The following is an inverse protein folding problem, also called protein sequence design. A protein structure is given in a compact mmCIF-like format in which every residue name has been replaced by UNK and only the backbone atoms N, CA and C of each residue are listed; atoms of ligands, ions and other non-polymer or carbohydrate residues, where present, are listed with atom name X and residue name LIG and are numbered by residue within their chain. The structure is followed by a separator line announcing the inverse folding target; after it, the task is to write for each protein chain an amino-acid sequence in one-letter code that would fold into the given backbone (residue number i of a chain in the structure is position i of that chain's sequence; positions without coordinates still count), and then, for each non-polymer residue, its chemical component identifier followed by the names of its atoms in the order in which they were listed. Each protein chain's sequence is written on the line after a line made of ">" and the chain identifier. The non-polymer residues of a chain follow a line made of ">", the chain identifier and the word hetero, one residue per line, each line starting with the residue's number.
data_IF_064653804996
#
_entry.id   IF_064653804996
#
_cell.length_a   1.000
_cell.length_b   1.000
_cell.length_c   1.000
_cell.angle_alpha   90.00
_cell.angle_beta   90.00
_cell.angle_gamma   90.00
#
_symmetry.space_group_name_H-M   'P 1'
#
loop_
_entity.id
_entity.type
_entity.pdbx_description
1 polymer ?
#
# COMPACT_ATOMS: atom_id res chain seq x y z
N UNK A 1 28.09 -13.36 -6.77
CA UNK A 1 28.68 -14.48 -6.05
C UNK A 1 29.01 -16.04 -7.30
N UNK A 2 27.51 -16.10 -7.35
CA UNK A 2 28.11 -17.38 -8.38
C UNK A 2 28.82 -17.45 -9.60
N UNK A 3 29.05 -16.43 -10.17
CA UNK A 3 29.63 -15.98 -11.31
C UNK A 3 31.02 -16.23 -10.87
N UNK A 4 31.34 -15.62 -9.97
CA UNK A 4 32.56 -14.95 -9.60
C UNK A 4 33.33 -16.34 -9.29
N UNK A 5 32.49 -17.63 -8.70
CA UNK A 5 32.60 -18.80 -8.19
C UNK A 5 32.77 -19.79 -9.16
N UNK A 6 32.65 -19.50 -10.46
CA UNK A 6 32.81 -20.33 -11.65
C UNK A 6 31.54 -21.59 -11.85
N UNK A 7 30.60 -20.83 -11.27
CA UNK A 7 29.08 -21.85 -11.21
C UNK A 7 28.39 -21.03 -12.39
N UNK A 8 27.72 -22.43 -13.24
CA UNK A 8 27.10 -21.75 -14.24
C UNK A 8 26.04 -20.95 -14.07
N UNK A 9 25.92 -20.49 -15.17
CA UNK A 9 24.74 -19.45 -15.12
C UNK A 9 23.03 -19.93 -14.99
N UNK A 10 22.79 -21.30 -15.68
CA UNK A 10 21.63 -21.85 -15.24
C UNK A 10 21.48 -22.45 -14.00
N UNK A 11 22.28 -22.79 -13.43
CA UNK A 11 22.33 -23.44 -12.38
C UNK A 11 22.13 -22.08 -10.78
N UNK A 12 22.60 -21.43 -11.02
CA UNK A 12 22.43 -20.11 -10.26
C UNK A 12 21.27 -19.12 -10.53
N UNK A 13 20.74 -19.42 -11.91
CA UNK A 13 19.11 -18.77 -12.41
C UNK A 13 18.17 -20.18 -11.52
N UNK A 14 18.35 -21.27 -11.65
CA UNK A 14 17.54 -22.16 -11.00
C UNK A 14 17.75 -21.86 -9.39
N UNK A 15 18.77 -21.95 -8.69
CA UNK A 15 18.67 -21.08 -7.35
C UNK A 15 18.06 -20.41 -7.03
N UNK A 16 17.76 -19.06 -7.96
CA UNK A 16 17.14 -18.12 -7.79
C UNK A 16 16.04 -17.98 -7.55
N UNK A 17 15.61 -19.50 -8.49
CA UNK A 17 14.17 -19.07 -9.09
C UNK A 17 13.54 -20.26 -7.79
N UNK A 18 14.19 -20.97 -6.76
CA UNK A 18 13.95 -21.74 -5.28
C UNK A 18 13.68 -20.67 -4.23
N UNK A 19 13.71 -19.42 -4.57
CA UNK A 19 13.89 -18.24 -3.40
C UNK A 19 12.06 -17.26 -4.10
N UNK A 20 11.24 -17.73 -3.98
CA UNK A 20 10.31 -16.99 -4.77
C UNK A 20 10.03 -15.41 -3.94
N UNK A 21 9.18 -14.72 -5.15
CA UNK A 21 10.05 -13.49 -4.82
C UNK A 21 8.58 -13.03 -4.32
N UNK A 22 8.12 -13.18 -3.23
CA UNK A 22 6.53 -12.63 -2.46
C UNK A 22 6.68 -11.17 -1.45
N UNK A 23 6.31 -10.36 -2.21
CA UNK A 23 6.09 -8.90 -1.64
C UNK A 23 5.81 -9.12 -0.11
N UNK A 24 4.80 -9.93 0.32
CA UNK A 24 3.99 -9.88 1.23
C UNK A 24 4.60 -10.56 2.64
N UNK A 25 5.72 -11.44 2.42
CA UNK A 25 6.59 -12.31 2.73
C UNK A 25 8.27 -11.95 2.68
N UNK A 26 8.65 -10.65 3.73
CA UNK A 26 9.79 -10.37 3.39
C UNK A 26 10.71 -11.20 4.43
N UNK A 27 10.67 -12.42 4.26
CA UNK A 27 11.77 -13.59 5.07
C UNK A 27 13.38 -12.76 4.86
N UNK A 28 13.76 -13.45 5.45
CA UNK A 28 15.60 -13.09 5.27
C UNK A 28 16.05 -14.57 4.64
N UNK A 29 17.22 -14.34 4.20
CA UNK A 29 18.12 -15.46 2.71
C UNK A 29 18.18 -16.78 3.92
N UNK A 30 18.11 -16.56 5.28
CA UNK A 30 18.32 -17.85 6.46
C UNK A 30 17.30 -18.67 6.35
N UNK A 31 15.93 -17.73 6.57
CA UNK A 31 14.38 -18.59 6.68
C UNK A 31 14.07 -19.01 5.47
N UNK A 32 14.25 -18.29 3.91
CA UNK A 32 13.67 -19.13 2.82
C UNK A 32 15.32 -20.30 2.44
N UNK A 33 16.20 -20.48 3.34
CA UNK A 33 16.94 -21.38 3.20
C UNK A 33 16.52 -23.19 4.08
N UNK A 34 15.60 -22.44 5.36
CA UNK A 34 15.58 -23.36 6.12
C UNK A 34 14.09 -23.72 5.97
N UNK A 35 13.17 -23.04 4.88
CA UNK A 35 11.52 -22.89 4.62
C UNK A 35 11.85 -23.95 3.14
N UNK A 36 13.14 -23.78 2.29
CA UNK A 36 13.09 -24.79 1.25
C UNK A 36 14.39 -26.12 0.65
N UNK A 37 13.68 -27.15 1.45
CA UNK A 37 15.10 -27.96 1.36
C UNK A 37 15.76 -28.42 0.71
N UNK A 38 15.43 -27.97 -0.56
CA UNK A 38 15.77 -28.29 -2.24
C UNK A 38 17.35 -27.21 -1.78
N UNK A 39 17.33 -25.83 -1.28
CA UNK A 39 18.70 -24.98 -1.02
C UNK A 39 19.61 -25.83 -0.34
N UNK A 40 19.20 -26.57 0.32
CA UNK A 40 20.13 -27.11 1.68
C UNK A 40 20.54 -28.47 0.76
N UNK A 41 19.83 -29.53 0.15
CA UNK A 41 20.14 -30.21 -0.58
C UNK A 41 21.00 -30.31 -2.08
N UNK A 42 20.80 -28.84 -2.44
CA UNK A 42 21.96 -28.64 -3.30
C UNK A 42 23.05 -27.62 -3.20
N UNK A 43 23.24 -27.29 -1.39
CA UNK A 43 24.53 -26.75 -0.64
C UNK A 43 25.22 -28.36 -0.57
N UNK A 44 24.23 -29.34 -0.29
CA UNK A 44 25.23 -30.64 0.28
C UNK A 44 26.00 -31.24 -1.03
N UNK A 45 25.06 -31.41 -1.96
CA UNK A 45 25.47 -31.91 -3.49
C UNK A 45 27.26 -31.06 -3.84
N UNK A 46 27.11 -29.37 -3.83
CA UNK A 46 27.91 -29.14 -4.35
C UNK A 46 28.96 -27.88 -3.13
N UNK A 47 30.29 -28.29 -3.35
CA UNK A 47 30.63 -27.36 -2.08
C UNK A 47 30.64 -25.91 -2.59
N UNK A 48 30.63 -25.62 -3.67
CA UNK A 48 30.67 -24.24 -4.50
C UNK A 48 29.28 -23.49 -4.62
N UNK A 49 28.31 -24.31 -4.14
CA UNK A 49 26.98 -23.91 -3.66
C UNK A 49 26.78 -23.57 -2.14
N UNK A 50 26.83 -24.69 -1.16
CA UNK A 50 27.27 -24.09 0.15
C UNK A 50 27.90 -22.91 0.23
N UNK A 51 29.39 -22.45 -0.60
CA UNK A 51 30.01 -21.71 -0.45
C UNK A 51 29.45 -19.94 -0.89
N UNK A 52 28.33 -20.49 -1.54
CA UNK A 52 27.85 -19.26 -2.13
C UNK A 52 26.85 -18.73 -1.51
N UNK A 53 25.89 -19.67 -0.67
CA UNK A 53 25.10 -19.57 0.37
C UNK A 53 25.43 -18.53 1.42
N UNK A 54 26.77 -19.26 2.20
CA UNK A 54 27.32 -18.63 3.01
C UNK A 54 27.76 -17.28 2.88
N UNK A 55 28.63 -16.94 1.66
CA UNK A 55 28.76 -15.47 0.95
C UNK A 55 27.13 -14.97 1.35
N UNK A 56 26.50 -15.43 0.64
CA UNK A 56 25.48 -14.43 0.41
C UNK A 56 24.81 -13.95 1.70
N UNK A 57 24.38 -14.78 2.59
CA UNK A 57 24.75 -14.45 3.86
C UNK A 57 24.93 -13.41 4.30
N UNK A 58 26.29 -13.55 4.52
CA UNK A 58 26.69 -12.53 4.98
C UNK A 58 26.93 -10.77 4.28
N UNK A 59 26.60 -10.92 2.65
CA UNK A 59 26.36 -9.96 2.10
C UNK A 59 25.06 -9.53 2.17
N UNK A 60 23.72 -10.12 2.71
CA UNK A 60 22.86 -9.28 2.88
C UNK A 60 22.38 -8.67 3.62
N UNK A 61 21.40 -7.36 3.19
CA UNK A 61 21.28 -5.94 4.26
C UNK A 61 22.74 -5.08 3.61
N UNK A 62 23.64 -5.55 3.25
CA UNK A 62 24.45 -4.73 3.29
C UNK A 62 24.37 -3.49 2.70
N UNK A 63 24.45 -2.16 2.78
CA UNK A 63 24.37 -1.06 1.75
C UNK A 63 25.44 -1.38 0.63
N UNK A 64 24.56 -0.90 -0.70
CA UNK A 64 25.33 -1.33 -2.06
C UNK A 64 26.06 -0.57 -2.91
N UNK A 65 25.09 0.66 -2.99
CA UNK A 65 25.39 2.12 -3.41
C UNK A 65 24.33 2.93 -3.15
N UNK A 66 24.65 4.89 -3.22
CA UNK A 66 23.74 5.67 -3.09
C UNK A 66 23.11 5.58 -4.47
N UNK A 67 21.87 5.74 -3.85
CA UNK A 67 21.14 6.30 -5.55
C UNK A 67 20.35 7.61 -5.66
N UNK A 68 19.67 8.41 -6.57
CA UNK A 68 19.42 9.72 -6.11
C UNK A 68 17.26 8.79 -5.88
N UNK A 69 16.82 9.35 -5.33
CA UNK A 69 15.54 8.95 -5.37
C UNK A 69 14.71 9.62 -6.29
N UNK A 70 13.31 8.81 -6.74
CA UNK A 70 12.84 9.48 -8.08
C UNK A 70 11.71 10.77 -7.83
N UNK A 71 11.34 11.02 -6.36
CA UNK A 71 10.31 11.97 -6.32
C UNK A 71 10.87 12.48 -5.21
N UNK A 72 11.38 12.17 -4.34
CA UNK A 72 11.78 12.74 -2.60
C UNK A 72 13.02 13.93 -3.00
N UNK A 73 12.46 14.66 -2.65
CA UNK A 73 12.37 16.47 -2.09
C UNK A 73 12.97 16.07 -0.21
N UNK A 74 14.59 16.76 0.21
CA UNK A 74 14.23 16.98 1.20
C UNK A 74 14.63 18.65 1.38
N UNK A 75 13.92 19.26 2.44
CA UNK A 75 13.80 20.24 2.98
C UNK A 75 14.13 20.58 4.29
N UNK A 76 14.96 21.39 4.42
CA UNK A 76 15.67 22.17 5.77
C UNK A 76 15.68 23.49 5.51
N UNK A 77 15.19 23.96 7.06
CA UNK A 77 15.05 25.31 7.66
C UNK A 77 16.17 26.35 7.16
N UNK A 78 17.73 25.56 7.60
CA UNK A 78 18.41 26.50 7.30
C UNK A 78 19.67 25.92 5.80
N UNK A 79 20.95 25.99 5.78
CA UNK A 79 21.93 25.44 4.76
C UNK A 79 21.64 24.00 5.04
N UNK A 80 21.35 23.20 4.14
CA UNK A 80 21.17 21.58 4.75
C UNK A 80 22.53 20.77 4.73
N UNK A 81 23.83 21.47 4.22
CA UNK A 81 25.15 20.61 4.85
C UNK A 81 25.79 21.48 6.23
N UNK A 82 24.76 21.94 7.38
CA UNK A 82 25.18 22.44 8.50
C UNK A 82 24.56 21.10 9.32
N UNK A 83 23.34 20.69 8.77
CA UNK A 83 22.62 19.89 9.52
C UNK A 83 23.18 18.36 9.42
N UNK A 84 23.51 17.83 7.87
CA UNK A 84 23.55 16.49 7.39
C UNK A 84 24.69 16.78 6.33
N UNK A 85 25.51 15.68 6.21
CA UNK A 85 26.88 15.46 5.22
C UNK A 85 26.06 15.44 3.80
N UNK A 86 26.63 15.99 3.11
CA UNK A 86 26.01 15.74 1.60
C UNK A 86 26.73 14.82 0.45
N UNK A 87 26.23 14.30 -0.45
CA UNK A 87 27.01 13.27 -1.84
C UNK A 87 26.67 14.25 -2.68
N UNK A 88 27.68 14.32 -3.45
CA UNK A 88 27.02 15.12 -5.01
C UNK A 88 27.55 13.96 -5.59
N UNK A 89 26.18 13.87 -6.70
CA UNK A 89 26.26 12.50 -8.00
C UNK A 89 27.16 12.99 -8.68
N UNK A 90 28.36 12.47 -9.30
CA UNK A 90 29.72 13.02 -10.77
C UNK A 90 28.70 13.40 -11.82
N UNK A 91 27.28 12.13 -12.28
CA UNK A 91 26.73 11.91 -12.81
C UNK A 91 25.77 13.23 -13.73
N UNK A 92 25.02 13.62 -12.59
CA UNK A 92 23.64 14.59 -12.25
C UNK A 92 24.29 15.90 -11.90
N UNK A 93 25.28 16.14 -10.90
CA UNK A 93 25.46 17.13 -10.16
C UNK A 93 24.62 17.57 -9.12
N UNK A 94 23.60 16.69 -8.90
CA UNK A 94 22.77 17.31 -7.60
C UNK A 94 23.25 16.21 -6.61
N UNK A 95 23.16 17.75 -5.28
CA UNK A 95 23.63 17.14 -4.12
C UNK A 95 22.02 16.52 -3.22
N UNK A 96 22.81 14.84 -2.70
CA UNK A 96 21.61 13.59 -2.19
C UNK A 96 22.33 14.36 -0.36
N UNK A 97 21.73 13.62 0.46
CA UNK A 97 21.81 13.68 2.14
C UNK A 97 22.43 12.20 1.84
N UNK A 98 23.21 12.32 2.64
CA UNK A 98 24.05 10.91 2.61
C UNK A 98 23.61 9.93 4.00
N UNK A 99 22.42 10.61 4.69
CA UNK A 99 21.57 9.68 5.73
C UNK A 99 20.45 9.01 4.92
N UNK A 100 19.99 8.42 4.79
CA UNK A 100 18.77 7.32 3.78
C UNK A 100 17.65 8.25 4.09
N UNK A 101 16.54 7.70 3.42
CA UNK A 101 15.35 8.52 3.89
C UNK A 101 14.21 7.56 5.20
N UNK A 102 15.24 6.87 5.89
CA UNK A 102 14.61 6.54 7.26
C UNK A 102 15.27 7.42 7.99
N UNK A 103 16.46 7.99 8.10
CA UNK A 103 17.29 8.76 9.16
C UNK A 103 16.80 10.74 8.28
N UNK A 104 16.90 10.67 7.40
CA UNK A 104 16.62 11.70 7.61
C UNK A 104 15.85 13.05 8.06
N UNK A 105 14.35 12.37 8.67
CA UNK A 105 13.71 12.82 9.36
C UNK A 105 14.13 13.03 11.12
N UNK A 106 15.11 11.88 11.35
CA UNK A 106 15.31 12.32 12.48
C UNK A 106 16.40 13.14 12.63
N UNK A 107 17.17 13.12 11.54
CA UNK A 107 18.00 14.39 11.49
C UNK A 107 17.32 15.93 11.98
N UNK A 108 16.33 16.19 11.60
CA UNK A 108 15.25 17.02 11.61
C UNK A 108 14.63 18.13 10.52
N UNK A 109 15.19 16.96 9.28
CA UNK A 109 14.68 17.32 7.74
C UNK A 109 13.67 17.04 7.39
N UNK A 110 12.41 17.93 6.74
CA UNK A 110 11.37 17.22 6.18
C UNK A 110 11.50 16.39 5.01
N UNK A 111 10.87 15.56 4.63
CA UNK A 111 10.83 14.79 3.10
C UNK A 111 9.65 14.80 2.65
N UNK A 112 9.83 15.72 1.05
CA UNK A 112 8.38 15.48 0.50
C UNK A 112 8.63 14.28 -0.52
N UNK A 113 8.09 14.21 -0.93
CA UNK A 113 7.77 13.44 -2.44
C UNK A 113 6.69 13.73 -3.58
N UNK A 114 7.32 14.07 -4.53
CA UNK A 114 6.57 14.84 -5.72
C UNK A 114 6.93 13.63 -7.14
N UNK A 115 5.39 13.04 -7.01
CA UNK A 115 5.64 11.96 -8.25
C UNK A 115 4.28 12.64 -9.11
N UNK A 116 5.02 12.81 -10.08
CA UNK A 116 4.28 13.63 -11.46
C UNK A 116 3.58 12.16 -11.77
N UNK A 117 2.29 12.40 -12.75
CA UNK A 117 1.82 11.65 -13.43
C UNK A 117 1.38 11.74 -15.24
N UNK A 118 2.07 10.91 -15.50
CA UNK A 118 1.99 10.99 -17.06
C UNK A 118 0.47 11.31 -17.60
N UNK A 119 0.17 10.69 -17.17
CA UNK A 119 -1.33 10.45 -17.39
C UNK A 119 -2.16 11.85 -16.87
N UNK A 120 -1.58 12.37 -16.47
CA UNK A 120 -2.56 14.21 -16.09
C UNK A 120 -1.84 15.08 -17.50
N UNK A 121 -0.77 14.88 -17.73
CA UNK A 121 -0.43 15.38 -19.27
C UNK A 121 -1.11 15.06 -20.40
N UNK A 122 -1.53 14.15 -20.19
CA UNK A 122 -2.72 13.41 -21.35
C UNK A 122 -3.58 13.81 -21.54
N UNK A 123 -4.39 13.85 -19.97
CA UNK A 123 -5.58 14.31 -20.16
C UNK A 123 -5.67 15.74 -20.57
N UNK A 124 -4.62 16.80 -19.69
CA UNK A 124 -4.76 18.01 -20.24
C UNK A 124 -4.78 18.61 -21.59
N UNK A 125 -4.41 17.39 -22.16
CA UNK A 125 -3.42 17.95 -23.69
C UNK A 125 -5.16 17.50 -24.53
N UNK A 126 -6.03 16.06 -24.24
CA UNK A 126 -7.21 15.64 -24.25
C UNK A 126 -7.88 17.19 -24.36
N UNK A 127 -8.11 17.57 -23.35
CA UNK A 127 -8.78 18.99 -22.83
C UNK A 127 -8.81 19.93 -23.97
N UNK A 128 -7.19 20.49 -24.23
CA UNK A 128 -7.14 21.59 -24.40
C UNK A 128 -7.30 20.88 -26.35
N UNK A 129 -7.53 19.91 -26.65
CA UNK A 129 -7.87 19.55 -27.71
C UNK A 129 -9.27 19.60 -27.97
N UNK A 130 -9.82 18.90 -27.35
CA UNK A 130 -11.78 19.30 -27.54
C UNK A 130 -12.02 20.66 -27.47
N UNK A 131 -11.35 21.40 -26.20
CA UNK A 131 -11.07 23.05 -26.33
C UNK A 131 -10.89 23.85 -27.71
N UNK A 132 -10.91 23.02 -28.46
CA UNK A 132 -10.84 23.61 -29.86
C UNK A 132 -12.14 23.32 -30.45
N UNK A 133 -12.79 22.86 -30.18
CA UNK A 133 -13.86 22.37 -30.93
C UNK A 133 -14.94 22.46 -30.45
N UNK A 134 -15.14 22.39 -28.81
CA UNK A 134 -16.47 22.33 -28.13
C UNK A 134 -15.95 22.60 -26.31
N UNK A 135 -16.21 23.66 -25.73
CA UNK A 135 -16.17 24.09 -24.45
C UNK A 135 -16.06 22.95 -24.03
N UNK A 136 -15.63 22.60 -23.22
CA UNK A 136 -15.42 21.46 -22.24
C UNK A 136 -14.42 21.76 -21.09
N UNK A 137 -14.91 21.32 -19.69
CA UNK A 137 -14.48 21.20 -17.89
C UNK A 137 -14.34 19.59 -16.99
N UNK A 138 -13.29 19.37 -17.24
CA UNK A 138 -13.12 17.73 -16.23
C UNK A 138 -14.33 17.83 -15.38
N UNK A 139 -14.28 19.20 -14.46
CA UNK A 139 -15.41 19.23 -13.18
C UNK A 139 -16.76 19.26 -13.81
N UNK A 140 -17.09 18.72 -14.85
CA UNK A 140 -18.54 18.43 -15.97
C UNK A 140 -18.47 17.56 -16.11
N UNK A 141 -17.69 16.51 -15.76
CA UNK A 141 -18.28 14.97 -15.91
C UNK A 141 -18.89 14.42 -15.39
N UNK A 142 -20.01 13.86 -15.09
CA UNK A 142 -20.87 13.13 -14.51
C UNK A 142 -20.51 11.60 -13.79
N UNK A 143 -19.81 11.52 -12.76
CA UNK A 143 -19.63 10.42 -12.02
C UNK A 143 -20.69 9.28 -12.03
N UNK A 144 -21.82 9.56 -12.30
CA UNK A 144 -22.56 8.38 -12.17
C UNK A 144 -23.47 8.53 -13.47
N UNK A 145 -22.74 8.26 -14.88
CA UNK A 145 -22.67 8.08 -15.52
C UNK A 145 -22.99 6.62 -15.54
N UNK A 146 -24.65 6.14 -15.95
CA UNK A 146 -24.63 4.81 -15.86
C UNK A 146 -23.89 3.73 -17.08
N UNK A 147 -23.32 4.23 -17.85
CA UNK A 147 -23.19 3.49 -19.11
C UNK A 147 -21.32 3.33 -19.01
N UNK A 148 -20.61 4.00 -18.83
CA UNK A 148 -19.48 3.89 -18.42
C UNK A 148 -19.35 2.91 -17.00
N UNK A 149 -20.06 2.54 -15.75
CA UNK A 149 -20.41 1.76 -14.99
C UNK A 149 -20.88 0.34 -15.73
N UNK A 150 -21.47 0.44 -16.30
CA UNK A 150 -21.75 -0.45 -17.25
C UNK A 150 -20.38 -1.34 -18.30
N UNK A 151 -19.75 -0.98 -19.14
CA UNK A 151 -19.01 -1.24 -19.24
C UNK A 151 -17.55 -1.85 -18.42
N UNK A 152 -17.58 -0.76 -17.18
CA UNK A 152 -16.43 -1.47 -16.24
C UNK A 152 -16.95 -2.39 -15.66
N UNK A 153 -18.32 -2.81 -15.89
CA UNK A 153 -18.66 -4.15 -15.54
C UNK A 153 -18.71 -5.39 -16.24
N UNK A 154 -18.19 -5.15 -17.74
CA UNK A 154 -18.11 -5.70 -18.99
C UNK A 154 -17.04 -6.55 -18.53
N UNK A 155 -15.78 -5.51 -17.70
CA UNK A 155 -14.66 -5.99 -18.26
C UNK A 155 -13.60 -5.88 -19.00
N UNK A 156 -14.04 -5.22 -20.15
CA UNK A 156 -13.28 -4.48 -21.45
C UNK A 156 -12.96 -3.13 -20.89
N UNK A 157 -12.14 -3.38 -20.20
CA UNK A 157 -11.50 -1.95 -19.65
C UNK A 157 -9.35 -1.79 -20.15
N UNK A 158 -9.67 -2.37 -21.33
CA UNK A 158 -8.05 -2.42 -21.81
C UNK A 158 -8.00 -0.73 -22.29
N UNK A 159 -6.67 -0.15 -21.49
CA UNK A 159 -6.44 0.90 -21.76
C UNK A 159 -6.48 1.99 -20.92
N UNK A 160 -7.79 1.52 -19.65
CA UNK A 160 -8.11 2.30 -18.49
C UNK A 160 -6.84 1.81 -17.48
N UNK A 161 -6.78 3.23 -16.95
CA UNK A 161 -5.44 2.91 -16.09
C UNK A 161 -5.73 2.21 -14.91
N UNK A 162 -4.96 1.14 -14.35
CA UNK A 162 -5.64 0.68 -13.19
C UNK A 162 -6.45 -0.61 -13.37
N UNK A 163 -7.40 -0.64 -13.93
CA UNK A 163 -8.42 -1.54 -14.55
C UNK A 163 -7.98 -2.65 -15.40
N UNK A 164 -7.03 -2.85 -16.33
CA UNK A 164 -6.50 -3.28 -17.22
C UNK A 164 -6.31 -4.38 -17.15
N UNK A 165 -5.58 -4.96 -15.88
CA UNK A 165 -4.67 -6.21 -15.38
C UNK A 165 -5.92 -7.48 -15.92
N UNK A 166 -5.60 -8.72 -16.23
CA UNK A 166 -6.69 -9.80 -15.76
C UNK A 166 -7.51 -10.12 -14.98
N UNK A 167 -7.10 -10.01 -13.87
CA UNK A 167 -7.69 -10.15 -12.53
C UNK A 167 -8.48 -9.29 -12.28
N UNK A 168 -7.73 -7.77 -12.62
CA UNK A 168 -9.19 -6.69 -12.26
C UNK A 168 -9.97 -7.12 -13.11
N UNK A 169 -10.29 -7.09 -14.64
CA UNK A 169 -11.17 -7.27 -15.06
C UNK A 169 -12.14 -8.52 -14.58
N UNK A 170 -11.67 -9.20 -14.77
CA UNK A 170 -12.53 -10.36 -13.79
C UNK A 170 -13.64 -9.92 -12.49
N UNK A 171 -12.62 -9.42 -11.85
CA UNK A 171 -12.91 -8.74 -10.57
C UNK A 171 -13.98 -7.56 -10.71
N UNK A 172 -13.82 -6.85 -11.86
CA UNK A 172 -14.83 -6.13 -12.08
C UNK A 172 -16.54 -6.55 -12.73
N UNK A 173 -15.60 -7.56 -13.53
CA UNK A 173 -17.46 -8.75 -14.47
C UNK A 173 -17.28 -8.44 -12.78
N UNK A 174 -17.39 -9.37 -11.79
CA UNK A 174 -17.98 -9.97 -10.34
C UNK A 174 -18.48 -9.03 -9.61
N UNK A 175 -18.15 -7.38 -9.58
CA UNK A 175 -18.18 -6.62 -9.01
C UNK A 175 -19.51 -5.76 -9.24
N UNK A 176 -19.63 -5.92 -10.93
CA UNK A 176 -20.23 -5.28 -11.26
C UNK A 176 -20.85 -3.85 -10.57
N UNK A 177 -19.75 -2.52 -10.98
CA UNK A 177 -19.92 -1.11 -10.39
C UNK A 177 -20.86 -0.79 -11.07
N UNK A 178 -21.30 0.06 -9.66
CA UNK A 178 -22.85 1.37 -10.10
C UNK A 178 -22.48 2.17 -9.70
N UNK A 179 -21.63 2.54 -9.17
CA UNK A 179 -21.46 4.26 -8.14
C UNK A 179 -19.47 3.96 -8.21
N UNK A 180 -19.66 5.82 -8.25
CA UNK A 180 -17.51 5.48 -8.11
C UNK A 180 -16.93 5.29 -7.17
N UNK A 181 -17.88 5.00 -5.53
CA UNK A 181 -16.91 4.21 -4.72
C UNK A 181 -16.74 3.05 -4.57
N UNK A 182 -17.21 2.34 -5.66
CA UNK A 182 -17.03 0.95 -5.47
C UNK A 182 -16.14 0.59 -6.17
N UNK A 183 -15.35 1.82 -7.53
CA UNK A 183 -14.08 1.80 -8.22
C UNK A 183 -13.07 2.43 -6.98
N UNK A 184 -13.07 3.11 -6.35
CA UNK A 184 -12.28 3.60 -5.08
C UNK A 184 -11.84 2.60 -3.87
N UNK A 185 -13.24 1.82 -4.05
CA UNK A 185 -12.94 0.66 -2.62
C UNK A 185 -12.50 -0.80 -3.42
N UNK A 186 -12.41 -0.87 -4.98
CA UNK A 186 -11.53 -1.46 -5.75
C UNK A 186 -10.34 -1.47 -5.62
N UNK A 187 -9.96 -0.45 -6.24
CA UNK A 187 -8.34 -0.12 -6.14
C UNK A 187 -7.61 -0.18 -5.08
N UNK A 188 -8.60 0.11 -3.84
CA UNK A 188 -7.75 0.08 -2.32
C UNK A 188 -7.71 -1.67 -2.07
N UNK A 189 -8.42 -2.01 -2.40
CA UNK A 189 -8.39 -3.72 -1.92
C UNK A 189 -7.86 -4.49 -3.20
N UNK A 190 -7.46 -4.24 -4.73
CA UNK A 190 -6.95 -4.74 -5.33
C UNK A 190 -5.32 -4.91 -5.12
N UNK A 191 -4.72 -5.47 -3.96
CA UNK A 191 -3.47 -5.46 -3.80
C UNK A 191 -3.09 -6.79 -2.84
N UNK A 192 -1.42 -7.14 -2.52
CA UNK A 192 -1.58 -8.23 -1.45
C UNK A 192 -2.25 -7.91 -0.71
N UNK A 193 -2.59 -9.02 0.27
CA UNK A 193 -3.08 -8.68 1.75
C UNK A 193 -4.48 -8.81 1.62
N UNK A 194 -5.13 -7.31 1.32
CA UNK A 194 -6.50 -6.62 1.48
C UNK A 194 -7.19 -7.48 -0.14
N UNK A 195 -6.75 -8.09 -0.57
CA UNK A 195 -7.51 -8.63 -1.82
C UNK A 195 -8.52 -9.70 -1.03
N UNK A 196 -7.87 -10.50 -0.03
CA UNK A 196 -8.68 -11.82 0.55
C UNK A 196 -10.19 -11.45 0.86
N UNK A 197 -10.30 -9.66 0.91
CA UNK A 197 -11.72 -9.35 1.32
C UNK A 197 -12.33 -9.10 -0.04
N UNK A 198 -12.30 -8.72 -0.97
CA UNK A 198 -13.15 -8.62 -2.24
C UNK A 198 -14.12 -9.62 -3.00
N UNK A 199 -14.32 -10.53 -2.45
CA UNK A 199 -15.66 -11.73 -2.38
C UNK A 199 -16.36 -11.33 -1.12
N UNK A 200 -16.05 -11.26 0.41
CA UNK A 200 -16.87 -10.70 1.17
C UNK A 200 -17.68 -8.93 0.23
N UNK A 201 -16.98 -8.49 -0.11
CA UNK A 201 -17.31 -6.94 -0.23
C UNK A 201 -18.60 -7.46 -0.91
N UNK A 202 -17.87 -7.74 -2.62
CA UNK A 202 -19.32 -8.34 -3.73
C UNK A 202 -20.02 -8.93 -3.35
N UNK A 203 -20.26 -10.10 -2.42
CA UNK A 203 -21.48 -10.79 -1.66
C UNK A 203 -22.25 -9.86 -0.68
N UNK A 204 -21.84 -8.46 -0.27
CA UNK A 204 -22.43 -8.02 0.47
C UNK A 204 -23.08 -6.71 -0.54
N UNK A 205 -22.57 -6.16 -1.42
CA UNK A 205 -22.92 -5.13 -2.52
C UNK A 205 -23.89 -5.94 -2.71
N UNK A 206 -23.89 -6.85 -3.37
CA UNK A 206 -25.28 -7.87 -3.98
C UNK A 206 -26.26 -8.78 -3.31
N UNK A 207 -25.85 -8.21 -1.86
CA UNK A 207 -26.97 -8.51 -0.69
C UNK A 207 -27.16 -10.15 -0.94
N UNK A 208 -26.12 -11.07 -1.17
CA UNK A 208 -25.92 -12.16 -1.25
C UNK A 208 -25.53 -13.10 0.53
N UNK A 209 -24.93 -11.49 0.90
CA UNK A 209 -24.50 -11.62 2.26
C UNK A 209 -24.68 -10.63 2.86
N UNK A 210 -25.13 -10.73 4.09
CA UNK A 210 -25.67 -9.57 4.98
C UNK A 210 -24.68 -8.87 5.94
N UNK A 211 -23.93 -7.54 5.58
CA UNK A 211 -23.25 -6.42 6.08
C UNK A 211 -22.99 -6.77 7.47
N UNK A 212 -21.51 -6.89 8.11
CA UNK A 212 -21.64 -7.12 9.43
C UNK A 212 -20.63 -6.02 9.72
N UNK A 213 -21.69 -4.77 10.33
CA UNK A 213 -20.64 -3.73 10.92
C UNK A 213 -19.83 -3.36 12.38
N UNK A 214 -19.93 -5.11 12.21
CA UNK A 214 -18.97 -5.60 13.53
C UNK A 214 -19.72 -4.91 15.06
N UNK A 215 -19.93 -3.61 15.35
CA UNK A 215 -20.41 -2.75 16.56
C UNK A 215 -21.88 -1.50 15.68
N UNK A 216 -22.55 -1.54 16.69
CA UNK A 216 -23.93 -0.98 15.76
C UNK A 216 -23.14 0.72 15.70
N UNK A 217 -22.31 1.75 17.28
CA UNK A 217 -21.98 2.52 16.36
C UNK A 217 -21.22 2.73 15.17
N UNK A 218 -20.48 1.76 14.40
CA UNK A 218 -20.01 2.15 13.35
C UNK A 218 -20.39 1.63 12.05
N UNK A 219 -21.50 1.42 12.28
CA UNK A 219 -22.94 1.23 11.10
C UNK A 219 -22.65 2.48 9.59
N UNK A 220 -23.00 3.91 10.16
CA UNK A 220 -22.49 4.82 10.08
C UNK A 220 -21.59 5.34 8.88
N UNK A 221 -20.14 4.41 9.69
CA UNK A 221 -18.74 4.58 9.19
C UNK A 221 -18.41 4.00 8.32
N UNK A 222 -19.30 2.18 7.94
CA UNK A 222 -19.11 1.58 7.32
C UNK A 222 -19.99 1.12 6.44
N UNK A 223 -21.01 1.63 6.33
CA UNK A 223 -22.19 1.15 5.15
C UNK A 223 -21.49 1.47 4.04
N UNK A 224 -20.75 2.36 3.53
CA UNK A 224 -20.40 2.61 2.15
C UNK A 224 -19.72 1.33 1.91
N UNK A 225 -18.74 0.85 2.58
CA UNK A 225 -18.14 -0.55 2.24
C UNK A 225 -18.55 -2.01 2.54
N UNK A 226 -19.67 -1.93 2.89
CA UNK A 226 -20.69 -3.08 3.45
C UNK A 226 -20.24 -3.48 4.41
N UNK A 227 -19.63 -3.08 5.69
CA UNK A 227 -18.90 -3.36 6.94
C UNK A 227 -17.39 -3.70 6.67
N UNK A 228 -16.63 -3.50 5.42
CA UNK A 228 -15.63 -4.16 5.59
C UNK A 228 -14.71 -2.98 5.43
N UNK A 229 -13.42 -3.22 6.67
CA UNK A 229 -12.46 -1.99 6.61
C UNK A 229 -11.49 -2.20 5.69
N UNK A 230 -11.67 -1.01 5.09
CA UNK A 230 -10.47 -0.64 3.76
C UNK A 230 -9.94 0.23 3.87
N UNK A 231 -10.15 1.43 4.53
CA UNK A 231 -9.46 2.70 4.55
C UNK A 231 -9.09 3.20 6.11
N UNK A 232 -7.69 3.72 5.43
CA UNK A 232 -7.39 4.23 6.87
C UNK A 232 -7.72 5.39 7.72
N UNK A 233 -8.36 6.03 7.42
CA UNK A 233 -9.80 6.94 8.13
C UNK A 233 -10.95 6.07 8.64
N UNK A 234 -11.41 4.83 8.18
CA UNK A 234 -12.25 4.12 8.66
C UNK A 234 -11.57 3.45 10.31
N UNK A 235 -10.35 3.59 10.06
CA UNK A 235 -9.36 2.79 11.41
C UNK A 235 -9.43 4.02 12.59
N UNK A 236 -9.06 5.35 11.69
CA UNK A 236 -9.51 6.40 12.59
C UNK A 236 -10.53 6.86 13.23
N UNK A 237 -11.38 6.18 12.43
CA UNK A 237 -13.13 6.34 13.08
C UNK A 237 -13.35 5.57 14.10
N UNK A 238 -12.97 4.21 13.96
CA UNK A 238 -13.69 3.36 15.06
C UNK A 238 -12.80 3.93 16.21
N UNK A 239 -11.51 4.35 16.03
CA UNK A 239 -10.90 4.52 17.29
C UNK A 239 -11.85 5.89 18.32
N UNK A 240 -12.33 6.65 17.36
CA UNK A 240 -12.76 8.12 17.52
C UNK A 240 -14.57 7.94 18.32
N UNK A 241 -14.87 7.23 17.45
CA UNK A 241 -16.29 6.58 17.40
C UNK A 241 -16.58 5.45 19.04
N UNK A 242 -15.51 4.70 19.07
CA UNK A 242 -15.88 3.64 20.13
C UNK A 242 -15.00 3.85 21.50
N UNK A 243 -13.83 4.70 21.36
CA UNK A 243 -12.91 5.10 22.11
C UNK A 243 -12.53 6.29 22.58
N UNK A 244 -13.13 7.06 21.83
CA UNK A 244 -13.24 8.80 22.89
C UNK A 244 -11.67 9.22 21.70
N UNK A 245 -11.52 8.85 21.01
CA UNK A 245 -10.03 9.17 20.51
C UNK A 245 -10.14 10.62 19.75
N UNK A 246 -9.27 11.80 20.08
CA UNK A 246 -8.98 12.64 18.82
C UNK A 246 -8.39 12.42 17.84
N UNK A 247 -8.31 12.95 16.59
CA UNK A 247 -8.15 13.41 15.50
C UNK A 247 -6.27 12.66 15.13
N UNK A 248 -5.75 13.70 16.22
CA UNK A 248 -4.06 13.28 16.37
C UNK A 248 -4.02 12.46 17.09
N UNK A 249 -4.72 11.73 18.10
CA UNK A 249 -4.51 10.26 18.43
C UNK A 249 -4.83 9.27 17.79
N UNK A 250 -6.38 9.15 16.86
CA UNK A 250 -6.46 8.52 16.04
C UNK A 250 -5.45 7.97 14.86
N UNK A 251 -4.52 9.70 14.43
CA UNK A 251 -3.36 9.29 13.15
C UNK A 251 -2.39 8.61 14.07
N UNK A 252 -1.92 8.85 15.62
CA UNK A 252 -1.20 8.11 16.21
C UNK A 252 -0.96 6.62 15.73
N UNK A 253 -2.46 5.64 16.36
CA UNK A 253 -3.18 4.72 16.01
C UNK A 253 -2.86 4.50 14.79
N UNK A 254 -2.91 5.04 14.04
CA UNK A 254 -2.71 4.63 12.65
C UNK A 254 -1.46 4.50 12.39
N UNK A 255 -0.30 5.39 12.41
CA UNK A 255 0.97 5.00 12.56
C UNK A 255 1.28 4.51 12.76
N UNK A 256 1.12 3.60 14.95
CA UNK A 256 1.86 2.78 15.07
C UNK A 256 1.30 1.47 14.65
N UNK A 257 -0.23 1.01 14.38
CA UNK A 257 -0.10 0.15 13.38
C UNK A 257 0.36 -0.05 12.19
N UNK A 258 0.64 1.05 11.27
CA UNK A 258 1.51 1.03 10.09
C UNK A 258 2.89 0.53 10.27
N UNK A 259 4.15 0.78 11.40
CA UNK A 259 5.37 0.78 11.46
C UNK A 259 5.20 -0.81 12.47
N UNK A 260 4.05 -0.92 12.76
CA UNK A 260 3.80 -2.88 13.32
C UNK A 260 5.22 -2.67 14.93
N UNK A 261 5.28 -1.89 15.28
CA UNK A 261 5.87 -1.52 17.15
C UNK A 261 5.53 -2.22 18.12
N UNK A 262 5.95 -3.03 18.64
CA UNK A 262 5.15 -3.83 19.26
C UNK A 262 4.66 -2.98 20.63
N UNK A 263 5.79 -2.64 21.04
CA UNK A 263 5.24 -1.49 22.57
C UNK A 263 4.24 -0.72 22.00
N UNK A 264 4.37 0.24 21.12
CA UNK A 264 3.51 0.98 21.02
C UNK A 264 1.61 0.62 20.69
N UNK A 265 1.85 -0.52 20.10
CA UNK A 265 0.70 -1.04 19.83
C UNK A 265 0.04 -1.59 21.14
N UNK A 266 0.76 -2.24 22.28
CA UNK A 266 0.22 -2.63 23.09
C UNK A 266 -0.21 -1.59 23.58
N UNK A 267 0.54 -0.22 24.09
CA UNK A 267 0.04 0.69 24.56
C UNK A 267 -1.08 1.08 24.03
N UNK A 268 -1.51 1.34 22.69
CA UNK A 268 -2.84 1.75 21.98
C UNK A 268 -4.17 0.74 22.25
N UNK A 269 -3.37 -0.63 22.16
CA UNK A 269 -4.74 -1.53 22.45
C UNK A 269 -5.16 -1.07 23.79
N UNK A 270 -4.16 -0.93 24.94
CA UNK A 270 -4.60 -0.45 26.26
C UNK A 270 -5.61 0.31 26.83
N UNK A 271 -5.08 1.55 25.46
CA UNK A 271 -5.91 2.58 25.73
C UNK A 271 -7.31 2.49 24.78
N UNK A 272 -7.04 1.91 23.78
CA UNK A 272 -8.60 1.44 23.20
C UNK A 272 -9.62 1.13 23.91
N UNK A 273 -9.09 0.04 24.30
CA UNK A 273 -10.08 -0.63 25.90
C UNK A 273 -10.53 -0.13 26.59
N UNK A 274 -9.37 1.10 27.06
CA UNK A 274 -9.98 1.74 28.65
C UNK A 274 -11.01 2.80 27.96
N UNK A 275 -10.69 3.28 26.79
CA UNK A 275 -11.51 4.36 26.15
C UNK A 275 -12.97 3.73 25.69
N UNK A 276 -13.04 2.33 25.22
CA UNK A 276 -14.31 1.48 24.87
C UNK A 276 -15.60 1.23 25.78
N UNK A 277 -14.49 1.04 27.09
CA UNK A 277 -15.43 0.89 28.66
C UNK A 277 -15.68 2.04 29.20
N UNK A 278 -15.44 2.97 28.89
CA UNK A 278 -15.70 4.38 29.02
C UNK A 278 -17.23 5.05 28.26
N UNK A 279 -17.47 4.01 27.22
CA UNK A 279 -18.50 4.46 26.45
C UNK A 279 -19.45 3.22 26.40
N UNK A 280 -19.34 2.25 27.52
CA UNK A 280 -20.20 1.03 27.67
C UNK A 280 -20.34 -0.11 26.52
N UNK A 281 -18.67 -0.27 26.04
CA UNK A 281 -18.52 -1.15 25.14
C UNK A 281 -18.04 -2.46 26.48
N UNK A 282 -17.95 -3.60 26.48
CA UNK A 282 -17.42 -4.59 27.13
C UNK A 282 -16.31 -4.86 26.60
N UNK A 283 -15.36 -5.18 27.98
CA UNK A 283 -14.08 -5.53 27.32
C UNK A 283 -13.77 -6.02 26.34
N UNK A 284 -14.20 -7.45 26.38
CA UNK A 284 -13.99 -8.56 25.41
C UNK A 284 -14.16 -8.02 23.96
N UNK A 285 -15.44 -7.35 23.82
CA UNK A 285 -15.88 -6.70 22.73
C UNK A 285 -14.78 -5.88 21.94
N UNK A 286 -14.28 -4.97 23.02
CA UNK A 286 -13.23 -3.99 22.75
C UNK A 286 -12.19 -4.55 21.99
N UNK A 287 -11.77 -5.31 22.68
CA UNK A 287 -10.29 -6.41 22.44
C UNK A 287 -10.25 -6.70 21.23
N UNK A 288 -11.95 -7.68 20.59
CA UNK A 288 -12.17 -8.39 19.47
C UNK A 288 -12.00 -7.03 18.48
N UNK A 289 -12.30 -6.13 18.59
CA UNK A 289 -12.61 -4.70 17.89
C UNK A 289 -11.10 -4.38 17.23
N UNK A 290 -10.51 -4.33 18.34
CA UNK A 290 -9.25 -3.90 18.55
C UNK A 290 -8.44 -4.74 17.47
N UNK A 291 -8.49 -6.00 17.79
CA UNK A 291 -7.30 -7.24 16.88
C UNK A 291 -7.99 -7.52 15.66
N UNK A 292 -9.05 -7.05 15.20
CA UNK A 292 -9.72 -6.50 14.20
C UNK A 292 -8.94 -5.60 13.50
N UNK A 293 -9.05 -4.60 13.81
CA UNK A 293 -8.72 -3.09 13.16
C UNK A 293 -7.37 -3.17 13.19
N UNK A 294 -6.20 -3.81 13.90
CA UNK A 294 -5.08 -4.14 13.92
C UNK A 294 -4.40 -5.18 12.75
N UNK A 295 -5.32 -6.09 12.37
CA UNK A 295 -5.19 -6.71 11.08
C UNK A 295 -5.19 -6.08 9.86
N UNK A 296 -6.07 -5.25 9.87
CA UNK A 296 -6.46 -4.39 8.51
C UNK A 296 -5.65 -3.35 8.51
N UNK A 297 -5.33 -2.42 9.68
CA UNK A 297 -4.31 -1.26 9.80
C UNK A 297 -3.00 -1.04 9.13
N UNK A 298 -2.89 -2.40 9.01
CA UNK A 298 -1.37 -2.74 8.25
C UNK A 298 -1.49 -3.11 6.81
N UNK A 299 -2.74 -2.90 6.31
CA UNK A 299 -3.05 -2.55 4.95
C UNK A 299 -4.01 -1.55 4.55
N UNK A 300 -4.50 -0.87 5.39
CA UNK A 300 -5.64 0.63 5.16
C UNK A 300 -5.39 1.38 4.14
N UNK A 301 -5.88 1.75 2.87
CA UNK A 301 -5.39 2.34 2.45
C UNK A 301 -5.96 3.82 2.32
N UNK A 302 -5.56 4.91 2.07
CA UNK A 302 -5.69 6.12 2.13
C UNK A 302 -6.95 6.52 1.00
N UNK A 303 -8.20 6.65 1.60
CA UNK A 303 -9.41 7.16 0.97
C UNK A 303 -8.85 8.27 -0.07
N UNK A 304 -8.87 9.92 0.47
CA UNK A 304 -8.19 10.73 0.02
C UNK A 304 -7.05 10.45 -1.60
N UNK A 305 -6.09 9.36 -0.84
CA UNK A 305 -4.94 9.11 -2.41
C UNK A 305 -6.30 8.36 -3.05
N UNK A 306 -7.29 7.22 -3.08
CA UNK A 306 -7.61 6.38 -3.95
C UNK A 306 -8.50 7.29 -4.45
N UNK A 307 -9.68 8.61 -3.79
CA UNK A 307 -10.31 9.01 -4.46
C UNK A 307 -9.35 10.18 -5.24
N UNK A 308 -8.39 10.79 -5.14
CA UNK A 308 -7.34 11.69 -5.77
C UNK A 308 -6.84 11.19 -7.41
N UNK A 309 -6.35 9.71 -7.22
CA UNK A 309 -6.52 9.30 -8.29
C UNK A 309 -7.53 8.96 -9.29
N UNK A 310 -8.66 8.98 -8.54
CA UNK A 310 -9.63 8.60 -9.89
C UNK A 310 -10.04 9.85 -10.08
N UNK A 311 -10.34 10.92 -9.50
CA UNK A 311 -10.99 12.57 -9.97
C UNK A 311 -9.72 12.65 -10.92
N UNK A 312 -8.41 12.74 -10.44
CA UNK A 312 -7.22 13.21 -11.66
C UNK A 312 -7.54 12.41 -12.71
N UNK A 313 -7.51 10.61 -12.32
CA UNK A 313 -7.74 9.73 -13.55
C UNK A 313 -8.75 9.67 -14.24
N UNK A 314 -10.06 9.62 -13.47
CA UNK A 314 -11.34 10.17 -14.70
C UNK A 314 -11.15 11.50 -15.66
N UNK A 315 -10.05 12.68 -14.83
CA UNK A 315 -9.66 13.75 -15.66
C UNK A 315 -8.44 13.25 -16.42
N UNK A 316 -7.93 12.58 -16.25
CA UNK A 316 -6.63 11.78 -17.24
C UNK A 316 -6.64 10.87 -17.89
N UNK A 317 -7.72 10.02 -18.14
CA UNK A 317 -8.71 8.91 -19.03
C UNK A 317 -9.91 9.84 -20.09
#
# INVERSE_FOLDING_TARGET
>A
IGRVLGIPYGQVDYLTKLIPFDPSRQLSLQEYIDDEPKLTEEANKNPKIKKLLSIALKLEGLKRHASIHAAGVVISKDIIYKDVPLYSDPDTNIFLTQFDMKWVENAGLVKFDFLGLKTLTLINNCVELVNRFKKFEISEIDLTDTKTFELLGTGETTGIFQLESPGMKDTLKNLKPDKFEDIIALVALYRPGPMANIPTYIERKHGREKPDYVHPLLEDLLKETYGVIIYQEQVMGVARELSGYSDGEADLLRRAMGKKIQKEMDMQKSRFIDGAIKNNIEKKEASKIFDLVDKFAGYGFNKSHACLLYTSDAADE
#
